data_IF_184904246280
#
_entry.id   IF_184904246280
#
_cell.length_a   1.000
_cell.length_b   1.000
_cell.length_c   1.000
_cell.angle_alpha   90.00
_cell.angle_beta   90.00
_cell.angle_gamma   90.00
#
_symmetry.space_group_name_H-M   'P 1'
#
loop_
_entity.id
_entity.type
_entity.pdbx_description
1 polymer ?
#
# COMPACT_ATOMS: atom_id res chain seq x y z
N UNK A 1 -8.56 0.56 -45.33
CA UNK A 1 -9.36 0.61 -44.62
C UNK A 1 -8.62 -0.56 -43.15
N UNK A 2 -7.99 -1.83 -43.29
CA UNK A 2 -7.26 -2.76 -42.50
C UNK A 2 -6.24 -2.08 -42.20
N UNK A 3 -4.98 -1.41 -43.02
CA UNK A 3 -3.89 -1.00 -42.49
C UNK A 3 -4.15 0.03 -41.57
N UNK A 4 -4.91 1.13 -41.49
CA UNK A 4 -5.52 1.88 -40.34
C UNK A 4 -5.96 1.17 -39.04
N UNK A 5 -6.73 0.06 -39.25
CA UNK A 5 -6.78 -0.50 -37.94
C UNK A 5 -5.58 -1.05 -37.42
N UNK A 6 -4.72 -1.48 -38.02
CA UNK A 6 -3.80 -2.51 -37.66
C UNK A 6 -3.32 -1.59 -36.74
N UNK A 7 -2.57 -0.59 -37.63
CA UNK A 7 -2.12 0.54 -36.59
C UNK A 7 -2.49 0.91 -35.21
N UNK A 8 -4.10 1.24 -35.15
CA UNK A 8 -4.66 1.71 -34.21
C UNK A 8 -4.47 0.80 -33.27
N UNK A 9 -4.82 -0.58 -33.72
CA UNK A 9 -4.33 -2.17 -32.58
C UNK A 9 -3.09 -2.07 -32.11
N UNK A 10 -1.77 -1.88 -32.93
CA UNK A 10 -0.45 -1.81 -32.40
C UNK A 10 -0.12 -0.45 -31.65
N UNK A 11 -1.15 0.43 -31.12
CA UNK A 11 -0.54 1.45 -30.62
C UNK A 11 -1.41 1.03 -29.73
N UNK A 12 -2.50 1.21 -29.50
CA UNK A 12 -3.42 0.27 -27.72
C UNK A 12 -3.04 -0.72 -27.56
N UNK A 13 -1.72 -1.57 -28.38
CA UNK A 13 -0.95 -2.82 -27.38
C UNK A 13 0.14 -2.35 -26.73
N UNK A 14 0.35 -1.02 -27.84
CA UNK A 14 2.05 -0.70 -26.88
C UNK A 14 1.44 0.60 -25.59
N UNK A 15 0.06 0.68 -25.73
CA UNK A 15 -0.27 1.90 -24.73
C UNK A 15 -0.24 0.60 -23.12
N UNK A 16 -1.28 -0.59 -23.09
CA UNK A 16 -1.86 -1.37 -22.25
C UNK A 16 -0.36 -2.06 -22.24
N UNK A 17 0.36 -2.27 -22.76
CA UNK A 17 1.68 -2.70 -22.12
C UNK A 17 2.63 -2.19 -21.43
N UNK A 18 2.64 -0.46 -21.90
CA UNK A 18 3.41 0.86 -21.07
C UNK A 18 2.57 1.06 -19.76
N UNK A 19 1.62 0.68 -19.61
CA UNK A 19 0.41 0.67 -18.41
C UNK A 19 0.78 -0.37 -17.39
N UNK A 20 1.87 -1.57 -17.77
CA UNK A 20 1.62 -2.36 -16.57
C UNK A 20 3.01 -1.73 -15.97
N UNK A 21 3.56 -1.02 -15.48
CA UNK A 21 3.92 -0.17 -14.39
C UNK A 21 4.02 -1.52 -13.03
N UNK A 22 5.17 -2.47 -12.86
CA UNK A 22 4.83 -3.22 -11.73
C UNK A 22 5.11 -2.10 -10.23
N UNK A 23 4.64 -1.55 -9.96
CA UNK A 23 4.44 -1.08 -8.08
C UNK A 23 5.36 -2.56 -7.62
N UNK A 24 6.22 -1.90 -7.46
CA UNK A 24 7.45 -2.88 -6.41
C UNK A 24 7.00 -2.72 -5.09
N UNK A 25 7.15 -3.80 -4.59
CA UNK A 25 7.01 -3.72 -2.77
C UNK A 25 7.89 -3.10 -2.08
N UNK A 26 8.94 -1.95 -2.66
CA UNK A 26 9.58 -1.68 -1.72
C UNK A 26 9.35 -0.71 -1.01
N UNK A 27 7.97 -0.02 -1.05
CA UNK A 27 7.39 1.10 -0.23
C UNK A 27 7.24 1.15 1.50
N UNK A 28 7.06 -0.15 2.27
CA UNK A 28 7.58 -0.05 3.54
C UNK A 28 8.48 -0.12 4.15
N UNK A 29 9.65 -1.08 3.56
CA UNK A 29 11.48 -0.99 4.10
C UNK A 29 11.93 0.70 3.29
N UNK A 30 11.62 0.90 2.64
CA UNK A 30 11.97 2.48 1.53
C UNK A 30 11.47 3.45 2.78
N UNK A 31 10.37 3.33 2.57
CA UNK A 31 9.87 4.35 3.88
C UNK A 31 10.35 4.09 5.29
N UNK A 32 10.94 3.30 5.83
CA UNK A 32 11.47 2.86 6.56
C UNK A 32 13.08 3.63 6.83
N UNK A 33 13.51 3.42 5.96
CA UNK A 33 15.18 3.79 5.16
C UNK A 33 14.99 5.29 5.50
N UNK A 34 13.58 5.46 4.62
CA UNK A 34 14.14 7.31 4.50
C UNK A 34 13.40 7.89 5.61
N UNK A 35 12.75 7.12 6.83
CA UNK A 35 12.27 7.90 7.98
C UNK A 35 11.04 8.41 8.07
N UNK A 36 10.23 7.94 6.96
CA UNK A 36 8.93 8.28 6.42
C UNK A 36 7.89 6.99 7.69
N UNK A 37 6.88 7.79 7.84
CA UNK A 37 5.53 6.77 8.98
C UNK A 37 5.16 6.20 7.86
N UNK A 38 4.60 5.30 8.73
CA UNK A 38 3.97 3.72 7.56
C UNK A 38 2.79 3.53 8.80
N UNK A 39 1.66 3.03 8.15
CA UNK A 39 0.38 2.99 8.31
C UNK A 39 0.20 1.40 8.93
N UNK A 40 0.25 0.61 10.05
CA UNK A 40 -0.15 -0.99 9.42
C UNK A 40 -1.77 -0.86 10.35
N UNK A 41 -2.61 -1.25 9.93
CA UNK A 41 -3.54 -1.79 10.33
C UNK A 41 -3.44 -3.39 11.00
N UNK A 42 -4.15 -3.37 12.66
CA UNK A 42 -4.16 -3.97 13.69
C UNK A 42 -5.27 -4.70 13.96
N UNK A 43 -6.08 -5.44 14.43
CA UNK A 43 -6.91 -5.89 15.19
C UNK A 43 -7.00 -4.84 16.29
N UNK A 44 -8.42 -4.09 16.27
CA UNK A 44 -9.34 -3.02 17.14
C UNK A 44 -9.90 -3.81 18.35
N UNK A 45 -10.01 -5.11 18.71
CA UNK A 45 -10.23 -5.68 19.86
C UNK A 45 -9.16 -6.07 21.07
N UNK A 46 -9.41 -6.52 22.38
CA UNK A 46 -8.66 -6.93 23.08
C UNK A 46 -8.13 -8.20 22.63
N UNK A 47 -6.92 -9.01 23.35
CA UNK A 47 -6.06 -8.07 23.77
C UNK A 47 -5.03 -7.17 23.13
N UNK A 48 -5.35 -6.99 21.85
CA UNK A 48 -4.38 -6.69 20.29
C UNK A 48 -4.12 -5.38 21.01
N UNK A 49 -5.16 -4.06 20.29
CA UNK A 49 -5.29 -2.54 20.35
C UNK A 49 -6.28 -2.24 20.71
N UNK A 50 -6.63 -1.31 21.65
CA UNK A 50 -8.31 -1.18 21.67
C UNK A 50 -8.03 0.66 22.55
N UNK A 51 -9.11 1.03 22.80
CA UNK A 51 -9.17 2.33 23.81
C UNK A 51 -9.30 1.68 24.78
N UNK A 52 -8.87 1.97 25.74
CA UNK A 52 -8.95 2.16 27.79
C UNK A 52 -10.63 2.71 27.73
N UNK A 53 -10.90 3.14 29.03
CA UNK A 53 -12.10 3.68 29.49
C UNK A 53 -11.74 5.56 29.25
N UNK A 54 -10.42 6.14 29.03
CA UNK A 54 -10.03 7.09 28.83
C UNK A 54 -9.80 7.44 27.54
N UNK A 55 -10.08 6.56 26.46
CA UNK A 55 -9.64 6.50 24.83
C UNK A 55 -8.54 6.49 24.68
N UNK A 56 -7.35 6.07 25.56
CA UNK A 56 -6.20 6.04 25.29
C UNK A 56 -5.76 4.88 24.56
N UNK A 57 -4.95 4.60 23.76
CA UNK A 57 -4.50 3.17 22.71
C UNK A 57 -3.67 2.38 24.35
N UNK A 58 -4.27 0.99 23.89
CA UNK A 58 -3.69 0.03 24.91
C UNK A 58 -3.93 -1.31 24.31
N UNK A 59 -3.30 -1.94 25.11
CA UNK A 59 -3.16 -3.77 24.21
C UNK A 59 -1.85 -3.62 23.80
N UNK A 60 -1.45 -4.46 23.66
CA UNK A 60 0.05 -5.38 23.05
C UNK A 60 0.81 -5.03 21.94
N UNK A 61 -0.34 -4.84 20.98
CA UNK A 61 0.17 -3.78 19.21
C UNK A 61 0.26 -2.62 19.57
N UNK A 62 -0.35 -1.81 20.58
CA UNK A 62 -0.23 -0.73 20.59
C UNK A 62 0.86 -0.25 21.40
N UNK A 63 1.60 -1.08 22.62
CA UNK A 63 2.96 -1.17 22.90
C UNK A 63 3.83 -1.48 21.92
N UNK A 64 3.99 -2.13 20.98
CA UNK A 64 4.54 -2.50 20.12
C UNK A 64 5.09 -1.16 18.97
N UNK A 65 3.39 -0.33 18.62
CA UNK A 65 3.70 0.75 18.00
C UNK A 65 4.01 1.79 18.51
N UNK A 66 4.27 2.18 19.85
CA UNK A 66 4.16 3.59 20.55
C UNK A 66 5.73 3.22 21.45
N UNK A 67 6.01 2.09 21.69
CA UNK A 67 7.40 1.85 22.74
C UNK A 67 7.00 2.59 23.75
#
# INVERSE_FOLDING_TARGET
MKIRLSYIAAGLGLAVAAATVQVHAGELTDRIADGKSIRIGFANEEPFAFPDSNGRPVGFVNAIALG
#
